data_IF_792077810166
#
_entry.id   IF_792077810166
#
_cell.length_a   1.000
_cell.length_b   1.000
_cell.length_c   1.000
_cell.angle_alpha   90.00
_cell.angle_beta   90.00
_cell.angle_gamma   90.00
#
_symmetry.space_group_name_H-M   'P 1'
#
loop_
_entity.id
_entity.type
_entity.pdbx_description
1 polymer ?
#
# COMPACT_ATOMS: atom_id res chain seq x y z
N UNK A 1 -9.22 -11.59 -14.89
CA UNK A 1 -8.09 -11.03 -14.88
C UNK A 1 -7.17 -10.22 -16.33
N UNK A 2 -7.95 -10.68 -17.80
CA UNK A 2 -7.20 -10.09 -18.72
C UNK A 2 -6.11 -11.00 -19.08
N UNK A 3 -5.04 -10.18 -20.21
CA UNK A 3 -3.69 -10.46 -20.26
C UNK A 3 -2.86 -9.99 -18.86
N UNK A 4 -1.66 -10.48 -18.91
CA UNK A 4 -0.91 -10.57 -17.79
C UNK A 4 -0.09 -9.04 -17.60
N UNK A 5 -0.20 -8.47 -18.72
CA UNK A 5 0.54 -7.21 -19.14
C UNK A 5 -0.50 -5.92 -18.38
N UNK A 6 -1.36 -6.20 -18.94
CA UNK A 6 -2.58 -5.14 -18.66
C UNK A 6 -3.11 -5.59 -16.93
N UNK A 7 -2.52 -6.32 -15.75
CA UNK A 7 -3.02 -6.60 -14.50
C UNK A 7 -2.37 -4.97 -13.73
N UNK A 8 -3.52 -4.55 -13.23
CA UNK A 8 -3.13 -3.20 -11.82
C UNK A 8 -3.63 -3.91 -10.65
N UNK A 9 -3.43 -5.14 -10.32
CA UNK A 9 -3.96 -6.07 -8.98
C UNK A 9 -2.47 -7.04 -8.92
N UNK A 10 -2.38 -6.39 -7.60
CA UNK A 10 -1.05 -7.37 -7.16
C UNK A 10 -1.38 -7.92 -5.71
N UNK A 11 -1.17 -9.57 -5.39
CA UNK A 11 -1.45 -9.65 -4.25
C UNK A 11 -0.23 -10.30 -3.55
N UNK A 12 0.49 -9.94 -2.49
CA UNK A 12 1.48 -10.36 -1.22
C UNK A 12 0.84 -11.24 -0.39
N UNK A 13 1.49 -12.18 -0.97
CA UNK A 13 1.57 -13.47 0.64
C UNK A 13 2.62 -14.31 0.58
N UNK A 14 2.67 -14.91 1.63
CA UNK A 14 3.60 -15.57 2.14
C UNK A 14 3.14 -17.28 2.97
N UNK A 15 4.28 -17.84 3.10
CA UNK A 15 3.99 -19.34 3.52
C UNK A 15 3.94 -19.39 4.70
N UNK A 16 4.46 -18.30 5.21
CA UNK A 16 4.71 -18.27 6.74
C UNK A 16 4.76 -17.00 7.56
N UNK A 17 4.06 -16.67 8.75
CA UNK A 17 4.21 -15.62 9.45
C UNK A 17 5.64 -14.89 9.15
N UNK A 18 5.70 -13.31 9.10
CA UNK A 18 7.19 -13.04 9.33
C UNK A 18 8.20 -13.03 8.06
N UNK A 19 7.55 -13.47 6.97
CA UNK A 19 8.32 -14.06 6.20
C UNK A 19 8.82 -12.60 5.07
N UNK A 20 7.92 -11.16 5.80
CA UNK A 20 8.50 -10.01 4.65
C UNK A 20 7.49 -9.78 4.02
N UNK A 21 6.21 -10.05 4.14
CA UNK A 21 5.10 -10.09 3.15
C UNK A 21 4.76 -8.38 3.47
N UNK A 22 4.19 -7.74 4.47
CA UNK A 22 3.99 -6.63 4.89
C UNK A 22 5.47 -5.80 4.70
N UNK A 23 6.71 -5.53 4.73
CA UNK A 23 7.34 -4.85 4.46
C UNK A 23 7.30 -4.97 2.93
N UNK A 24 7.39 -6.18 1.84
CA UNK A 24 7.82 -5.45 0.76
C UNK A 24 6.36 -5.29 -0.15
N UNK A 25 5.26 -5.47 0.32
CA UNK A 25 4.12 -5.27 -0.22
C UNK A 25 3.77 -3.50 0.08
N UNK A 26 4.35 -2.76 1.28
CA UNK A 26 4.85 -1.62 1.40
C UNK A 26 5.49 -0.97 0.64
N UNK A 27 7.10 -1.58 0.52
CA UNK A 27 7.77 -0.83 -0.12
C UNK A 27 7.96 -1.16 -1.65
N UNK A 28 7.21 -1.54 -2.55
CA UNK A 28 6.80 -2.19 -3.38
C UNK A 28 5.65 -0.67 -4.12
N UNK A 29 4.44 -0.16 -3.24
CA UNK A 29 3.66 0.32 -3.34
C UNK A 29 4.15 1.94 -3.35
N UNK A 30 5.20 2.10 -2.57
CA UNK A 30 5.78 3.11 -2.34
C UNK A 30 6.72 3.55 -3.53
N UNK A 31 7.73 2.31 -3.89
CA UNK A 31 8.44 2.42 -5.06
C UNK A 31 7.30 2.94 -6.71
N UNK A 32 6.29 2.30 -6.60
CA UNK A 32 5.40 2.61 -7.90
C UNK A 32 4.57 3.99 -7.41
N UNK A 33 4.65 4.77 -6.07
CA UNK A 33 3.90 5.96 -6.08
C UNK A 33 4.59 6.88 -6.14
N UNK A 34 6.04 6.87 -6.02
CA UNK A 34 7.61 7.61 -6.23
C UNK A 34 7.49 7.80 -8.26
N UNK A 35 7.34 6.69 -8.93
CA UNK A 35 7.43 6.32 -10.07
C UNK A 35 6.20 7.39 -10.64
N UNK A 36 5.51 8.20 -9.84
CA UNK A 36 4.64 8.49 -10.28
C UNK A 36 3.04 8.13 -10.91
N UNK A 37 2.57 6.57 -10.25
CA UNK A 37 1.82 5.95 -10.37
C UNK A 37 0.84 6.09 -8.87
N UNK A 38 -0.69 5.99 -9.55
CA UNK A 38 -1.86 6.50 -8.50
C UNK A 38 -1.61 4.90 -7.61
N UNK A 39 -1.31 4.93 -6.25
CA UNK A 39 -1.07 3.58 -5.82
C UNK A 39 -2.49 3.46 -5.04
N UNK A 40 -2.84 1.95 -4.71
CA UNK A 40 -3.95 2.06 -3.89
C UNK A 40 -3.17 0.77 -2.66
N UNK A 41 -2.65 0.76 -1.46
CA UNK A 41 -2.18 -0.47 -0.63
C UNK A 41 -3.02 -0.81 -0.12
N UNK A 42 -3.94 -2.25 0.32
CA UNK A 42 -4.73 -2.29 1.23
C UNK A 42 -4.19 -3.50 2.02
N UNK A 43 -4.44 -3.48 3.75
CA UNK A 43 -3.66 -4.38 4.55
C UNK A 43 -4.95 -5.66 4.14
N UNK A 44 -4.51 -6.83 3.73
CA UNK A 44 -5.69 -7.87 3.86
C UNK A 44 -5.36 -9.32 5.11
N UNK A 45 -4.57 -8.59 6.30
CA UNK A 45 -4.63 -9.26 7.09
C UNK A 45 -5.34 -8.87 8.64
N UNK A 46 -6.40 -9.24 8.33
CA UNK A 46 -7.66 -8.34 9.35
C UNK A 46 -7.06 -9.30 10.57
N UNK A 47 -6.98 -10.46 11.07
CA UNK A 47 -6.15 -10.73 12.43
C UNK A 47 -4.97 -10.17 12.93
N UNK A 48 -4.07 -10.18 12.15
CA UNK A 48 -2.76 -8.76 12.52
C UNK A 48 -2.76 -7.87 11.36
N UNK A 49 -3.04 -6.50 11.34
CA UNK A 49 -2.98 -5.68 10.65
C UNK A 49 -2.07 -4.92 11.16
N UNK A 50 -0.69 -4.90 10.21
CA UNK A 50 0.23 -3.84 10.19
C UNK A 50 0.75 -2.59 9.52
N UNK A 51 -0.27 -2.22 8.28
CA UNK A 51 0.06 -1.08 7.76
C UNK A 51 0.08 -0.09 8.52
N UNK A 52 -0.92 0.14 9.39
CA UNK A 52 -0.37 1.34 10.58
C UNK A 52 0.28 1.46 11.28
N UNK A 53 1.23 0.84 11.46
CA UNK A 53 2.56 0.71 12.16
C UNK A 53 3.58 1.05 11.71
N UNK A 54 3.61 0.87 10.61
CA UNK A 54 4.63 0.67 9.41
C UNK A 54 4.82 2.45 8.48
N UNK A 55 3.42 2.58 8.57
CA UNK A 55 3.41 4.21 7.65
C UNK A 55 3.35 5.14 8.92
N UNK A 56 2.80 5.09 9.99
CA UNK A 56 2.45 6.19 11.04
C UNK A 56 1.83 7.38 10.84
N UNK A 57 1.14 7.17 9.80
CA UNK A 57 0.51 8.72 9.40
C UNK A 57 0.23 9.46 10.84
N UNK A 58 1.10 10.93 10.49
CA UNK A 58 0.21 11.86 11.73
C UNK A 58 -1.22 11.79 11.76
N UNK A 59 -1.62 12.22 12.89
CA UNK A 59 -3.23 12.14 13.39
C UNK A 59 -3.97 13.65 12.09
N UNK A 60 -2.98 14.50 11.72
CA UNK A 60 -4.00 15.95 10.92
C UNK A 60 -3.70 14.38 9.28
N UNK A 61 -2.72 13.61 9.23
CA UNK A 61 -3.04 13.13 8.12
C UNK A 61 -3.88 11.65 7.63
N UNK A 62 -4.44 11.81 8.57
CA UNK A 62 -5.71 10.80 8.85
C UNK A 62 -6.80 11.47 7.86
N UNK A 63 -6.76 12.51 7.94
CA UNK A 63 -7.96 12.97 7.32
C UNK A 63 -7.79 12.35 5.48
N UNK A 64 -8.79 12.74 4.62
CA UNK A 64 -8.85 12.12 3.60
C UNK A 64 -8.34 13.28 2.57
N UNK A 65 -6.90 13.89 2.90
CA UNK A 65 -6.45 14.82 2.23
C UNK A 65 -5.89 14.06 0.60
N UNK A 66 -6.74 13.87 -0.06
CA UNK A 66 -6.37 13.94 -1.47
C UNK A 66 -6.09 15.61 -1.32
N UNK A 67 -5.09 16.05 -1.28
CA UNK A 67 -4.25 16.87 -1.87
C UNK A 67 -4.33 16.87 -3.51
N UNK A 68 -4.99 18.21 -3.96
CA UNK A 68 -5.44 18.02 -5.47
C UNK A 68 -4.19 18.21 -6.27
N UNK A 69 -2.66 18.41 -5.68
CA UNK A 69 -1.98 18.95 -5.85
C UNK A 69 -0.70 17.57 -5.79
N UNK A 70 -0.95 16.94 -7.60
CA UNK A 70 -0.16 16.11 -7.97
C UNK A 70 0.53 14.84 -7.30
N UNK A 71 0.71 15.58 -6.16
CA UNK A 71 2.07 14.32 -5.35
C UNK A 71 1.58 13.04 -5.38
N UNK A 72 2.36 11.72 -5.47
CA UNK A 72 2.17 10.71 -5.01
C UNK A 72 2.48 10.18 -4.06
N UNK A 73 0.98 10.05 -3.42
CA UNK A 73 0.91 9.73 -1.80
C UNK A 73 0.73 8.37 -1.41
N UNK A 74 1.04 7.85 -0.72
CA UNK A 74 0.43 5.91 -0.46
C UNK A 74 -0.81 6.43 0.63
N UNK A 75 -1.49 6.26 0.35
CA UNK A 75 -3.07 6.08 1.52
C UNK A 75 -3.15 4.53 1.75
N UNK A 76 -3.24 4.93 3.53
CA UNK A 76 -3.53 3.53 4.28
C UNK A 76 -4.80 3.57 3.94
N UNK A 77 -5.61 2.47 3.26
CA UNK A 77 -7.23 2.33 3.70
C UNK A 77 -7.35 0.68 3.95
N UNK A 78 -7.48 0.67 5.44
CA UNK A 78 -8.07 0.15 6.09
C UNK A 78 -6.95 -1.21 6.74
#
# INVERSE_FOLDING_TARGET
LGPEVERKISLFTSALPNEGKSFTSANYSLALAQQGYRVLLIDGDLRRPNMHRIFRFPEAMKKNNFDADGAPGVMDCL
#
